data_IF_862614235657
#
_entry.id   IF_862614235657
#
_cell.length_a   1.000
_cell.length_b   1.000
_cell.length_c   1.000
_cell.angle_alpha   90.00
_cell.angle_beta   90.00
_cell.angle_gamma   90.00
#
_symmetry.space_group_name_H-M   'P 1'
#
loop_
_entity.id
_entity.type
_entity.pdbx_description
1 polymer ?
#
# COMPACT_ATOMS: atom_id res chain seq x y z
N UNK A 1 121.51 -36.94 5.94
CA UNK A 1 121.26 -37.12 4.38
C UNK A 1 119.33 -36.75 4.00
N UNK A 2 118.72 -36.11 3.24
CA UNK A 2 117.55 -35.86 3.30
C UNK A 2 117.21 -36.98 2.07
N UNK A 3 115.84 -37.49 2.10
CA UNK A 3 114.97 -37.45 0.57
C UNK A 3 113.26 -37.72 1.08
N UNK A 4 112.67 -36.71 1.10
CA UNK A 4 111.15 -36.55 1.47
C UNK A 4 110.51 -37.82 -0.10
N UNK A 5 109.92 -38.71 0.58
CA UNK A 5 108.96 -39.66 0.00
C UNK A 5 107.68 -38.64 -1.19
N UNK A 6 107.54 -37.58 -1.45
CA UNK A 6 106.71 -37.34 -1.96
C UNK A 6 105.47 -38.23 -2.47
N UNK A 7 104.21 -38.26 -2.30
CA UNK A 7 103.21 -38.45 -2.78
C UNK A 7 102.82 -37.82 -4.04
N UNK A 8 103.24 -38.30 -4.71
CA UNK A 8 102.85 -38.18 -6.21
C UNK A 8 101.57 -38.04 -6.37
N UNK A 9 100.59 -36.77 -5.84
CA UNK A 9 99.47 -37.06 -6.40
C UNK A 9 99.23 -37.20 -7.90
N UNK A 10 98.64 -37.49 -8.47
CA UNK A 10 97.99 -37.49 -10.32
C UNK A 10 97.04 -36.34 -9.88
N UNK A 11 97.43 -35.21 -9.93
CA UNK A 11 96.03 -34.81 -10.52
C UNK A 11 95.32 -34.66 -11.67
N UNK A 12 95.66 -35.78 -12.65
CA UNK A 12 95.14 -35.17 -13.53
C UNK A 12 93.43 -36.36 -13.99
N UNK A 13 93.53 -37.20 -12.96
CA UNK A 13 92.35 -37.96 -12.44
C UNK A 13 91.35 -37.30 -11.64
N UNK A 14 91.56 -36.21 -10.88
CA UNK A 14 91.19 -35.56 -10.52
C UNK A 14 90.75 -33.91 -11.19
N UNK A 15 91.42 -33.59 -12.00
CA UNK A 15 91.12 -31.90 -12.29
C UNK A 15 90.11 -32.50 -13.41
N UNK A 16 90.52 -33.65 -14.75
CA UNK A 16 89.74 -34.09 -15.22
C UNK A 16 88.31 -34.33 -15.26
N UNK A 17 88.36 -35.20 -14.09
CA UNK A 17 87.21 -36.10 -14.05
C UNK A 17 85.88 -35.13 -12.88
N UNK A 18 86.60 -34.36 -12.14
CA UNK A 18 85.65 -33.03 -11.03
C UNK A 18 85.25 -31.77 -11.91
N UNK A 19 86.68 -31.60 -12.77
CA UNK A 19 85.70 -30.31 -13.05
C UNK A 19 85.30 -30.81 -14.46
N UNK A 20 85.13 -31.86 -14.81
CA UNK A 20 83.77 -32.04 -15.74
C UNK A 20 82.95 -32.14 -15.29
N UNK A 21 82.75 -32.73 -13.91
CA UNK A 21 81.10 -33.48 -13.02
C UNK A 21 80.91 -31.73 -12.84
N UNK A 22 82.22 -31.32 -12.16
CA UNK A 22 81.42 -29.85 -11.44
C UNK A 22 80.60 -28.73 -12.36
N UNK A 23 81.25 -29.02 -13.59
CA UNK A 23 80.54 -27.63 -14.82
C UNK A 23 79.18 -28.08 -15.09
N UNK A 24 79.53 -29.98 -15.15
CA UNK A 24 77.83 -30.48 -15.71
C UNK A 24 76.84 -30.53 -14.53
N UNK A 25 77.27 -30.74 -13.24
CA UNK A 25 76.46 -30.51 -12.05
C UNK A 25 76.12 -28.96 -11.96
N UNK A 26 76.64 -27.65 -11.76
CA UNK A 26 76.84 -26.39 -11.68
C UNK A 26 75.60 -26.21 -13.13
N UNK A 27 76.15 -26.45 -13.97
CA UNK A 27 75.09 -26.14 -15.58
C UNK A 27 73.83 -26.76 -15.34
N UNK A 28 73.65 -27.56 -15.14
CA UNK A 28 72.36 -27.82 -14.66
C UNK A 28 71.56 -27.67 -14.11
N UNK A 29 72.14 -27.29 -12.64
CA UNK A 29 71.80 -27.31 -11.48
C UNK A 29 71.39 -25.35 -11.38
N UNK A 30 71.72 -24.82 -12.31
CA UNK A 30 71.98 -23.21 -12.65
C UNK A 30 70.39 -22.66 -13.70
N UNK A 31 70.80 -23.71 -15.10
CA UNK A 31 69.90 -23.96 -15.99
C UNK A 31 68.54 -24.23 -15.19
N UNK A 32 68.54 -25.44 -15.09
CA UNK A 32 67.65 -26.27 -14.42
C UNK A 32 66.37 -25.36 -13.05
N UNK A 33 67.16 -25.49 -11.75
CA UNK A 33 66.12 -24.91 -10.74
C UNK A 33 66.63 -23.48 -10.54
N UNK A 34 67.43 -23.01 -11.56
CA UNK A 34 67.31 -21.30 -11.61
C UNK A 34 66.16 -20.68 -12.44
N UNK A 35 65.69 -21.48 -13.61
CA UNK A 35 64.53 -21.34 -13.78
C UNK A 35 63.11 -21.38 -13.41
N UNK A 36 63.41 -22.52 -13.15
CA UNK A 36 62.30 -23.31 -11.99
C UNK A 36 61.67 -22.41 -11.07
N UNK A 37 62.85 -22.10 -10.50
CA UNK A 37 62.77 -21.12 -9.47
C UNK A 37 61.95 -19.87 -9.09
N UNK A 38 62.99 -19.23 -10.37
CA UNK A 38 62.68 -17.64 -11.22
C UNK A 38 60.93 -17.59 -11.64
N UNK A 39 60.48 -18.85 -12.60
CA UNK A 39 59.21 -19.11 -12.63
C UNK A 39 58.15 -19.12 -11.24
N UNK A 40 58.60 -20.14 -10.70
CA UNK A 40 57.55 -19.98 -9.48
C UNK A 40 57.54 -18.56 -8.57
N UNK A 41 58.85 -18.20 -8.76
CA UNK A 41 58.84 -16.43 -7.91
C UNK A 41 57.63 -15.37 -8.16
N UNK A 42 58.03 -15.64 -10.24
CA UNK A 42 57.15 -14.29 -10.60
C UNK A 42 55.66 -14.99 -10.22
N UNK A 43 55.21 -16.27 -10.67
CA UNK A 43 53.96 -16.49 -10.71
C UNK A 43 53.21 -16.47 -9.29
N UNK A 44 53.94 -16.68 -8.14
CA UNK A 44 53.89 -16.05 -6.51
C UNK A 44 53.17 -14.48 -6.92
N UNK A 45 54.54 -13.39 -7.19
CA UNK A 45 54.56 -12.21 -7.50
C UNK A 45 52.93 -12.25 -8.25
N UNK A 46 52.73 -12.49 -9.08
CA UNK A 46 51.64 -12.45 -10.38
C UNK A 46 50.48 -12.40 -9.34
N UNK A 47 50.14 -13.56 -8.59
CA UNK A 47 48.98 -13.97 -7.86
C UNK A 47 48.65 -13.41 -6.51
N UNK A 48 49.83 -12.56 -5.74
CA UNK A 48 49.79 -11.43 -4.48
C UNK A 48 49.69 -9.95 -5.47
N UNK A 49 50.00 -9.64 -6.57
CA UNK A 49 49.49 -8.10 -7.13
C UNK A 49 48.03 -8.52 -7.51
N UNK A 50 47.43 -9.82 -8.06
CA UNK A 50 46.30 -9.94 -8.58
C UNK A 50 45.09 -9.68 -7.30
N UNK A 51 45.78 -10.49 -6.13
CA UNK A 51 44.96 -10.60 -4.84
C UNK A 51 44.86 -9.24 -4.27
N UNK A 52 45.81 -8.64 -4.25
CA UNK A 52 45.63 -7.16 -3.51
C UNK A 52 45.38 -6.05 -4.66
N UNK A 53 45.25 -6.45 -5.91
CA UNK A 53 44.02 -5.53 -6.83
C UNK A 53 42.87 -5.77 -6.83
N UNK A 54 42.10 -7.23 -6.81
CA UNK A 54 40.95 -7.72 -6.53
C UNK A 54 40.63 -7.40 -5.18
N UNK A 55 41.31 -7.23 -3.79
CA UNK A 55 41.03 -6.96 -2.64
C UNK A 55 40.87 -5.63 -2.39
N UNK A 56 41.25 -4.50 -3.07
CA UNK A 56 41.59 -3.64 -3.21
C UNK A 56 39.79 -2.86 -4.50
N UNK A 57 39.23 -3.25 -5.49
CA UNK A 57 38.57 -3.54 -6.04
C UNK A 57 37.37 -3.91 -4.86
N UNK A 58 37.13 -5.27 -4.32
CA UNK A 58 36.03 -5.03 -3.33
C UNK A 58 35.89 -4.43 -2.23
N UNK A 59 37.33 -3.63 -1.62
CA UNK A 59 36.75 -2.55 -0.77
C UNK A 59 35.95 -1.41 -1.19
N UNK A 60 36.40 -1.11 -2.60
CA UNK A 60 35.91 0.12 -3.24
C UNK A 60 34.11 -0.21 -3.21
N UNK A 61 33.95 -1.21 -3.82
CA UNK A 61 33.03 -1.91 -4.47
C UNK A 61 32.16 -1.89 -3.39
N UNK A 62 32.75 -2.68 -2.24
CA UNK A 62 31.59 -2.46 -0.76
C UNK A 62 31.50 -1.25 0.15
N UNK A 63 32.39 -0.19 -0.28
CA UNK A 63 32.16 1.16 0.42
C UNK A 63 31.23 1.73 -0.32
N UNK A 64 31.15 1.82 -1.88
CA UNK A 64 30.10 2.03 -2.50
C UNK A 64 28.67 1.95 -2.09
N UNK A 65 28.60 0.73 -2.00
CA UNK A 65 27.44 0.16 -1.97
C UNK A 65 27.13 0.45 -0.27
N UNK A 66 27.65 0.29 0.40
CA UNK A 66 27.76 1.35 1.68
C UNK A 66 26.71 2.25 1.74
N UNK A 67 27.76 3.55 1.59
CA UNK A 67 27.41 4.44 1.02
C UNK A 67 25.64 4.60 0.24
N UNK A 68 25.84 3.97 -0.60
CA UNK A 68 24.22 4.06 -1.92
C UNK A 68 23.46 3.90 -0.42
N UNK A 69 23.56 2.58 0.43
CA UNK A 69 22.62 1.89 1.16
C UNK A 69 22.44 2.99 2.33
N UNK A 70 23.42 3.59 2.88
CA UNK A 70 23.10 4.70 3.54
C UNK A 70 22.13 6.14 3.12
N UNK A 71 22.42 6.20 1.90
CA UNK A 71 21.82 7.57 1.39
C UNK A 71 20.09 6.77 1.13
N UNK A 72 20.01 5.86 0.82
CA UNK A 72 18.62 5.35 0.32
C UNK A 72 17.70 5.00 2.10
N UNK A 73 18.53 4.67 2.79
CA UNK A 73 17.95 4.31 4.03
C UNK A 73 17.89 6.08 4.60
N UNK A 74 18.12 6.86 4.41
CA UNK A 74 17.56 8.37 4.90
C UNK A 74 16.58 8.51 4.34
N UNK A 75 16.95 8.30 2.76
CA UNK A 75 15.49 9.10 1.61
C UNK A 75 14.28 8.00 1.64
N UNK A 76 14.09 6.71 2.50
CA UNK A 76 13.26 6.02 2.94
C UNK A 76 12.97 7.01 4.52
N UNK A 77 13.58 7.11 5.20
CA UNK A 77 13.45 7.50 6.74
C UNK A 77 12.35 8.30 6.53
N UNK A 78 13.02 9.24 5.45
CA UNK A 78 12.49 10.93 5.13
C UNK A 78 10.77 10.50 3.96
N UNK A 79 10.81 9.68 2.88
CA UNK A 79 9.89 9.63 2.33
C UNK A 79 8.28 8.64 3.83
N UNK A 80 8.73 7.96 4.82
CA UNK A 80 7.91 7.60 5.84
C UNK A 80 7.72 8.70 6.63
N UNK A 81 8.64 9.42 7.19
CA UNK A 81 8.07 10.24 8.19
C UNK A 81 6.97 11.72 7.30
N UNK A 82 7.29 12.11 5.88
CA UNK A 82 6.14 12.89 5.13
C UNK A 82 4.90 11.39 4.97
N UNK A 83 4.94 10.40 4.63
CA UNK A 83 3.69 9.68 4.28
C UNK A 83 3.04 9.76 5.84
N UNK A 84 3.57 9.58 6.92
CA UNK A 84 2.94 9.65 8.34
C UNK A 84 2.59 11.10 8.58
N UNK A 85 2.93 12.26 8.40
CA UNK A 85 2.62 13.38 8.25
C UNK A 85 1.14 13.51 7.47
N UNK A 86 1.49 13.51 6.22
CA UNK A 86 0.06 13.30 5.47
C UNK A 86 -0.76 12.36 5.63
N UNK A 87 -0.39 11.35 6.08
CA UNK A 87 -1.80 10.24 7.01
C UNK A 87 -2.43 10.42 8.03
N UNK A 88 -1.62 11.63 9.21
CA UNK A 88 -2.10 12.02 10.19
C UNK A 88 -2.87 13.42 9.56
N UNK A 89 -2.76 14.32 8.80
CA UNK A 89 -3.97 15.24 7.72
C UNK A 89 -5.20 14.58 7.94
N UNK A 90 -4.88 13.78 6.50
CA UNK A 90 -5.84 12.91 5.65
C UNK A 90 -6.90 12.53 6.98
N UNK A 91 -6.34 11.95 7.94
CA UNK A 91 -6.95 11.39 9.04
C UNK A 91 -7.84 12.25 9.48
N UNK A 92 -7.34 13.18 10.23
CA UNK A 92 -8.29 14.36 10.55
C UNK A 92 -8.68 15.19 9.93
N UNK A 93 -8.68 15.38 8.66
CA UNK A 93 -9.96 15.85 7.69
C UNK A 93 -10.88 15.10 7.52
N UNK A 94 -10.48 13.83 7.39
CA UNK A 94 -11.84 12.57 6.95
C UNK A 94 -12.53 12.70 8.36
N UNK A 95 -11.95 12.66 9.49
CA UNK A 95 -12.84 12.62 10.64
C UNK A 95 -13.84 13.24 10.92
N UNK A 96 -13.40 14.77 10.03
CA UNK A 96 -14.21 15.97 10.32
C UNK A 96 -15.20 16.08 9.83
N UNK A 97 -15.05 15.99 8.19
CA UNK A 97 -15.75 15.07 7.42
C UNK A 97 -16.91 14.66 7.45
N UNK A 98 -16.55 13.12 8.42
CA UNK A 98 -17.35 11.97 8.38
C UNK A 98 -18.41 12.62 9.88
N UNK A 99 -18.22 13.46 10.46
CA UNK A 99 -18.78 14.28 11.83
C UNK A 99 -19.59 15.48 10.98
N UNK A 100 -19.37 15.69 9.90
CA UNK A 100 -20.04 16.80 9.43
C UNK A 100 -21.49 16.51 8.62
N UNK A 101 -20.75 15.36 7.71
CA UNK A 101 -21.93 14.42 7.30
C UNK A 101 -22.87 13.65 8.29
N UNK A 102 -22.39 13.06 9.12
CA UNK A 102 -23.31 12.66 10.37
C UNK A 102 -23.99 13.77 10.59
N UNK A 103 -23.96 14.61 11.02
CA UNK A 103 -24.53 15.99 11.93
C UNK A 103 -25.54 16.44 11.14
N UNK A 104 -25.34 16.61 9.31
CA UNK A 104 -26.49 17.14 8.46
C UNK A 104 -27.13 16.02 8.40
N UNK A 105 -26.83 14.63 8.10
CA UNK A 105 -27.38 13.53 7.84
C UNK A 105 -28.82 13.25 8.94
N UNK A 106 -28.08 13.56 10.26
CA UNK A 106 -29.02 13.69 11.60
C UNK A 106 -30.13 14.84 11.68
N UNK A 107 -29.73 15.89 11.13
CA UNK A 107 -30.54 16.97 10.80
C UNK A 107 -31.48 16.73 9.51
N UNK A 108 -31.37 15.96 8.84
CA UNK A 108 -32.05 16.03 7.91
C UNK A 108 -33.33 14.32 8.12
N UNK A 109 -32.91 13.38 8.59
CA UNK A 109 -33.55 12.79 9.73
C UNK A 109 -34.47 13.40 10.19
N UNK A 110 -34.44 14.33 10.89
CA UNK A 110 -34.97 14.83 12.04
C UNK A 110 -36.26 15.45 11.68
N UNK A 111 -35.65 16.21 10.11
CA UNK A 111 -36.88 17.07 9.37
C UNK A 111 -37.78 16.03 8.57
N UNK A 112 -37.25 15.24 8.25
CA UNK A 112 -37.86 13.96 7.65
C UNK A 112 -39.22 13.46 8.54
N UNK A 113 -38.60 13.01 9.83
CA UNK A 113 -39.48 12.64 11.00
C UNK A 113 -40.52 13.59 11.22
N UNK A 114 -40.09 15.01 11.15
CA UNK A 114 -41.53 16.35 11.29
C UNK A 114 -42.59 16.09 10.42
N UNK A 115 -41.90 16.16 8.83
CA UNK A 115 -42.82 16.08 7.55
C UNK A 115 -43.77 15.24 7.59
N UNK A 116 -42.75 13.61 7.51
CA UNK A 116 -44.18 12.55 7.87
C UNK A 116 -44.85 12.40 9.04
N UNK A 117 -44.88 12.87 10.23
CA UNK A 117 -45.40 12.97 11.12
C UNK A 117 -46.69 14.00 10.69
N UNK A 118 -46.73 15.43 10.36
CA UNK A 118 -47.48 16.41 10.14
C UNK A 118 -48.31 15.70 8.96
N UNK A 119 -47.75 14.94 7.79
CA UNK A 119 -48.33 13.98 6.98
C UNK A 119 -49.34 13.31 7.26
N UNK A 120 -49.12 12.40 8.54
CA UNK A 120 -49.84 11.85 9.17
C UNK A 120 -50.59 11.74 9.77
N UNK A 121 -50.56 13.28 10.41
CA UNK A 121 -51.93 14.29 11.10
C UNK A 121 -53.11 14.48 10.25
N UNK A 122 -52.29 14.78 9.01
CA UNK A 122 -53.27 15.69 8.05
C UNK A 122 -54.73 14.69 7.13
N UNK A 123 -53.30 13.35 6.98
CA UNK A 123 -54.28 11.75 6.85
C UNK A 123 -55.54 11.80 7.95
N UNK A 124 -54.84 11.57 9.29
CA UNK A 124 -55.76 11.21 10.46
C UNK A 124 -56.85 12.01 10.88
N UNK A 125 -56.53 13.50 10.48
CA UNK A 125 -57.61 14.31 10.08
C UNK A 125 -58.94 14.16 9.07
N UNK A 126 -58.36 14.13 8.04
CA UNK A 126 -59.41 13.73 6.61
C UNK A 126 -60.24 12.19 7.04
N UNK A 127 -59.37 11.25 7.41
CA UNK A 127 -59.87 10.21 7.23
C UNK A 127 -61.03 9.89 8.91
N UNK A 128 -60.80 10.80 9.70
CA UNK A 128 -61.92 11.09 10.98
C UNK A 128 -63.27 12.17 10.75
N UNK A 129 -62.72 13.21 9.80
CA UNK A 129 -63.81 13.98 9.49
C UNK A 129 -65.01 13.50 8.26
N UNK A 130 -64.27 12.66 7.08
CA UNK A 130 -65.00 11.33 6.42
C UNK A 130 -66.18 11.22 7.09
N UNK A 131 -65.54 9.78 7.89
CA UNK A 131 -66.08 8.91 8.73
C UNK A 131 -67.15 9.64 9.69
N UNK A 132 -67.16 10.96 10.46
CA UNK A 132 -68.04 11.51 10.89
C UNK A 132 -68.83 12.09 10.18
N UNK A 133 -68.60 12.44 8.82
CA UNK A 133 -69.48 12.72 7.87
C UNK A 133 -70.24 11.71 7.39
N UNK A 134 -69.70 10.92 7.07
CA UNK A 134 -70.66 9.24 7.06
C UNK A 134 -71.77 9.37 8.13
N UNK A 135 -71.37 8.56 9.14
CA UNK A 135 -72.07 8.68 10.34
C UNK A 135 -73.78 9.99 10.56
N UNK A 136 -73.09 11.05 10.60
CA UNK A 136 -73.85 12.25 9.77
C UNK A 136 -75.22 12.10 9.38
N UNK A 137 -74.66 11.47 7.92
CA UNK A 137 -75.55 11.45 6.38
C UNK A 137 -76.35 9.92 7.17
N UNK A 138 -75.60 9.08 7.39
CA UNK A 138 -76.39 7.99 8.20
C UNK A 138 -77.60 8.17 9.12
N UNK A 139 -77.15 9.16 10.27
CA UNK A 139 -77.98 9.60 11.16
C UNK A 139 -79.18 10.38 10.71
N UNK A 140 -78.84 10.90 9.88
CA UNK A 140 -79.99 11.83 8.77
C UNK A 140 -80.89 11.34 7.85
N UNK A 141 -80.48 10.46 7.31
CA UNK A 141 -81.25 9.33 6.09
C UNK A 141 -81.75 8.12 7.05
N UNK A 142 -81.41 7.78 8.49
CA UNK A 142 -82.22 7.02 9.46
C UNK A 142 -83.55 8.52 9.86
N UNK A 143 -83.43 9.61 10.28
CA UNK A 143 -83.98 10.36 10.79
C UNK A 143 -85.26 10.57 9.54
N UNK A 144 -84.77 11.06 8.31
CA UNK A 144 -85.59 11.20 7.46
C UNK A 144 -86.31 10.47 7.36
N UNK A 145 -86.17 8.98 6.95
CA UNK A 145 -86.69 7.58 6.08
C UNK A 145 -87.80 7.40 7.44
N UNK A 146 -87.93 8.02 9.23
CA UNK A 146 -88.78 7.78 9.77
C UNK A 146 -89.81 8.99 10.00
N UNK A 147 -89.11 9.90 9.97
CA UNK A 147 -90.24 10.93 9.73
C UNK A 147 -90.77 11.75 8.08
N UNK A 148 -90.31 11.02 7.66
CA UNK A 148 -90.78 11.32 5.88
C UNK A 148 -92.42 10.63 5.88
N UNK A 149 -93.27 12.00 6.27
CA UNK A 149 -94.61 11.91 5.99
C UNK A 149 -95.02 12.26 4.77
N UNK A 150 -96.42 11.60 3.83
CA UNK A 150 -97.29 12.41 2.91
C UNK A 150 -97.02 13.90 3.12
N UNK A 151 -96.74 15.19 4.23
CA UNK A 151 -96.93 15.99 4.41
C UNK A 151 -94.93 16.26 3.68
N UNK A 152 -94.37 16.19 4.39
CA UNK A 152 -93.05 16.62 4.29
C UNK A 152 -92.99 16.08 2.79
N UNK A 153 -93.40 15.18 2.26
CA UNK A 153 -93.02 14.46 0.52
C UNK A 153 -93.73 15.18 -0.31
N UNK A 154 -95.23 16.22 -0.05
CA UNK A 154 -95.51 17.09 -0.85
C UNK A 154 -94.50 18.62 -1.08
N UNK A 155 -93.94 19.17 0.56
CA UNK A 155 -93.69 20.75 0.51
C UNK A 155 -92.35 19.92 -0.33
N UNK A 156 -91.53 18.59 0.32
CA UNK A 156 -90.36 18.69 -1.33
C UNK A 156 -90.24 18.43 -2.46
N UNK A 157 -91.31 17.84 -3.16
CA UNK A 157 -91.93 17.90 -4.33
C UNK A 157 -91.96 19.24 -4.65
N UNK A 158 -93.00 20.26 -4.04
CA UNK A 158 -92.93 21.61 -4.61
C UNK A 158 -91.84 23.00 -4.43
N UNK A 159 -90.99 22.03 -3.64
CA UNK A 159 -89.50 23.22 -3.47
C UNK A 159 -88.49 22.90 -4.43
N UNK A 160 -89.11 21.19 -4.68
CA UNK A 160 -87.88 21.07 -5.73
C UNK A 160 -88.62 21.24 -7.31
N UNK A 161 -89.80 21.74 -7.44
CA UNK A 161 -90.50 22.29 -8.57
C UNK A 161 -90.25 23.14 -8.49
N UNK A 162 -90.23 24.67 -7.71
CA UNK A 162 -89.85 25.96 -7.70
C UNK A 162 -88.40 26.02 -8.10
N UNK A 163 -87.60 24.63 -7.54
CA UNK A 163 -86.06 25.08 -7.37
C UNK A 163 -85.65 24.75 -9.02
N UNK A 164 -86.68 24.08 -9.81
CA UNK A 164 -86.17 24.14 -10.94
C UNK A 164 -86.75 24.92 -12.31
N UNK A 165 -87.88 25.80 -12.01
CA UNK A 165 -88.13 26.45 -12.23
C UNK A 165 -87.19 27.97 -12.66
N UNK A 166 -86.73 28.25 -11.32
CA UNK A 166 -85.05 29.37 -11.03
C UNK A 166 -84.24 28.64 -11.80
N UNK A 167 -83.83 27.22 -11.79
CA UNK A 167 -82.94 27.25 -12.90
C UNK A 167 -83.16 27.46 -14.54
N UNK A 168 -84.41 27.18 -14.67
CA UNK A 168 -85.10 27.32 -15.77
C UNK A 168 -84.66 28.81 -16.54
N UNK A 169 -84.99 30.16 -16.03
CA UNK A 169 -84.64 31.20 -16.08
C UNK A 169 -83.62 31.73 -15.74
#
# INVERSE_FOLDING_TARGET
MFFNQFITFQTNIFETNIINLANKCIFIVVIFVGDTGKSLLRNRQKSISFNIQQAQQRARDTEQMYLNAQIKLQDTAFEVFEIKSKTKEIIQKQDEQYRKQREENIQRLQENQKIILYYYQKKKQKEVAQETIDHVLQKVNQKLNKNFNKKAQKLTHTACIQNLLTLKN
#
